data_IF_396643694441
#
_entry.id   IF_396643694441
#
_cell.length_a   1.000
_cell.length_b   1.000
_cell.length_c   1.000
_cell.angle_alpha   90.00
_cell.angle_beta   90.00
_cell.angle_gamma   90.00
#
_symmetry.space_group_name_H-M   'P 1'
#
loop_
_entity.id
_entity.type
_entity.pdbx_description
1 polymer ?
#
# COMPACT_ATOMS: atom_id res chain seq x y z
N UNK A 1 14.75 3.36 28.95
CA UNK A 1 14.57 4.72 28.94
C UNK A 1 13.45 5.00 28.20
N UNK A 2 12.46 5.35 28.62
CA UNK A 2 10.83 5.60 28.16
C UNK A 2 10.74 7.16 28.08
N UNK A 3 10.50 7.52 27.06
CA UNK A 3 9.97 9.27 26.35
C UNK A 3 8.37 9.10 26.12
N UNK A 4 7.80 9.90 26.93
CA UNK A 4 7.20 10.75 26.51
C UNK A 4 6.52 11.29 25.66
N UNK A 5 6.26 11.54 24.51
CA UNK A 5 5.61 13.02 23.76
C UNK A 5 3.88 12.73 23.93
N UNK A 6 4.06 13.64 23.20
CA UNK A 6 2.59 14.65 23.42
C UNK A 6 2.53 15.54 22.14
N UNK A 7 0.80 15.48 21.18
CA UNK A 7 0.56 16.57 20.10
C UNK A 7 0.65 17.86 20.94
N UNK A 8 1.38 19.05 20.50
CA UNK A 8 1.16 19.93 21.07
C UNK A 8 1.25 21.01 19.82
N UNK A 9 0.87 22.31 20.06
CA UNK A 9 0.26 23.04 19.03
C UNK A 9 2.30 24.26 19.04
N UNK A 10 3.06 24.04 17.48
CA UNK A 10 3.88 25.11 17.38
C UNK A 10 3.97 25.89 17.81
N UNK A 11 3.07 26.63 17.50
CA UNK A 11 2.85 28.43 18.23
C UNK A 11 3.05 28.22 19.42
N UNK A 12 1.83 27.70 20.18
CA UNK A 12 2.03 27.74 21.48
C UNK A 12 2.26 27.39 22.77
N UNK A 13 3.04 25.69 22.01
CA UNK A 13 3.20 24.84 22.65
C UNK A 13 1.81 24.11 23.99
N UNK A 14 0.62 24.35 23.28
CA UNK A 14 -0.12 23.95 24.01
C UNK A 14 -0.97 22.69 23.75
N UNK A 15 -0.79 21.57 24.71
CA UNK A 15 -1.48 20.56 24.49
C UNK A 15 -2.60 20.26 23.77
N UNK A 16 -2.79 19.60 22.75
CA UNK A 16 -3.77 19.94 21.54
C UNK A 16 -4.98 18.57 21.96
N UNK A 17 -4.27 17.54 22.37
CA UNK A 17 -5.76 16.58 23.47
C UNK A 17 -4.59 15.98 24.30
N UNK A 18 -5.18 15.02 25.20
CA UNK A 18 -4.95 13.82 26.08
C UNK A 18 -5.16 12.50 25.51
N UNK A 19 -5.99 12.72 24.30
CA UNK A 19 -6.39 11.29 24.14
C UNK A 19 -5.26 10.14 23.50
N UNK A 20 -4.53 10.56 22.66
CA UNK A 20 -3.05 10.42 21.99
C UNK A 20 -1.70 10.64 23.16
N UNK A 21 -1.17 9.72 23.86
CA UNK A 21 0.63 9.77 24.19
C UNK A 21 1.67 8.61 23.24
N UNK A 22 2.34 9.31 22.51
CA UNK A 22 3.23 8.16 21.70
C UNK A 22 4.42 7.96 22.67
N UNK A 23 4.67 6.58 23.03
CA UNK A 23 6.07 6.19 23.91
C UNK A 23 6.80 6.29 23.06
N UNK A 24 8.22 6.18 23.31
CA UNK A 24 9.52 5.63 22.88
C UNK A 24 10.11 5.00 23.50
N UNK A 25 10.76 4.07 23.34
CA UNK A 25 11.33 2.75 24.32
C UNK A 25 12.62 2.87 23.44
N UNK A 26 13.86 2.47 24.28
CA UNK A 26 14.66 2.45 23.34
C UNK A 26 15.54 0.93 23.82
N UNK A 27 15.34 -0.03 23.01
CA UNK A 27 15.07 -1.70 23.06
C UNK A 27 16.86 -2.38 23.57
N UNK A 28 17.79 -1.37 22.92
CA UNK A 28 19.61 -2.03 23.01
C UNK A 28 19.80 -2.36 24.69
N UNK A 29 19.07 -1.41 25.35
CA UNK A 29 19.74 -1.11 27.00
C UNK A 29 18.34 -1.75 28.26
N UNK A 30 17.32 -2.69 27.40
CA UNK A 30 16.60 -3.51 27.83
C UNK A 30 17.28 -5.12 28.54
N UNK A 31 17.99 -5.07 29.53
CA UNK A 31 18.13 -6.12 29.93
C UNK A 31 17.12 -6.69 31.57
N UNK A 32 16.50 -7.94 31.03
CA UNK A 32 15.31 -8.20 32.15
C UNK A 32 16.56 -9.06 33.43
N UNK A 33 15.94 -8.55 34.43
CA UNK A 33 17.31 -8.69 35.76
C UNK A 33 16.03 -10.50 35.94
N UNK A 34 14.86 -10.09 36.54
CA UNK A 34 14.12 -11.22 37.08
C UNK A 34 13.26 -11.20 36.71
N UNK A 35 12.32 -12.29 35.92
CA UNK A 35 11.27 -12.71 35.28
C UNK A 35 9.87 -12.16 35.95
N UNK A 36 10.29 -12.61 37.21
CA UNK A 36 9.04 -12.99 38.05
C UNK A 36 8.73 -11.75 38.75
N UNK A 37 9.39 -10.39 38.43
CA UNK A 37 9.03 -9.00 39.28
C UNK A 37 9.15 -8.11 38.16
N UNK A 38 8.56 -8.23 36.69
CA UNK A 38 8.45 -7.18 35.86
C UNK A 38 6.93 -6.35 36.04
N UNK A 39 7.48 -5.37 35.37
CA UNK A 39 6.27 -4.30 34.71
C UNK A 39 5.41 -4.81 34.04
N UNK A 40 4.46 -4.35 33.55
CA UNK A 40 3.57 -4.59 32.65
C UNK A 40 4.04 -4.00 31.26
N UNK A 41 5.12 -2.67 31.61
CA UNK A 41 5.67 -2.38 30.24
C UNK A 41 7.09 -3.30 29.93
N UNK A 42 7.46 -3.44 30.96
CA UNK A 42 8.82 -4.58 30.80
C UNK A 42 8.54 -5.66 29.55
N UNK A 43 7.10 -6.21 30.17
CA UNK A 43 6.65 -7.73 29.56
C UNK A 43 6.51 -7.42 28.28
N UNK A 44 5.90 -6.40 28.16
CA UNK A 44 5.28 -6.10 26.54
C UNK A 44 6.87 -5.77 26.05
N UNK A 45 7.19 -4.81 26.31
CA UNK A 45 9.39 -5.07 25.80
C UNK A 45 9.75 -5.97 25.67
N UNK A 46 9.64 -7.13 26.54
CA UNK A 46 9.84 -8.31 26.32
C UNK A 46 9.64 -9.49 25.18
N UNK A 47 8.42 -9.24 24.93
CA UNK A 47 7.38 -9.49 24.28
C UNK A 47 7.93 -9.32 22.26
N UNK A 48 7.84 -7.65 22.22
CA UNK A 48 8.17 -7.07 21.24
C UNK A 48 9.52 -6.78 20.86
N UNK A 49 10.73 -7.37 22.00
CA UNK A 49 11.90 -7.26 21.08
C UNK A 49 12.69 -8.52 20.51
N UNK A 50 11.80 -9.42 20.70
CA UNK A 50 11.92 -10.61 19.96
C UNK A 50 13.58 -11.60 20.24
N UNK A 51 13.75 -10.90 21.48
CA UNK A 51 15.09 -11.65 22.27
C UNK A 51 15.17 -12.77 22.61
N UNK A 52 13.80 -12.98 23.13
CA UNK A 52 13.56 -13.94 24.62
C UNK A 52 12.99 -15.51 23.59
N UNK A 53 12.90 -16.12 24.17
CA UNK A 53 12.64 -17.65 23.22
C UNK A 53 11.13 -17.94 24.06
N UNK A 54 10.07 -18.62 23.60
CA UNK A 54 8.96 -19.51 23.67
C UNK A 54 8.98 -19.67 25.32
N UNK A 55 9.38 -20.40 25.68
CA UNK A 55 9.72 -20.20 27.09
C UNK A 55 9.98 -19.24 28.28
N UNK A 56 10.53 -18.43 28.16
CA UNK A 56 10.77 -16.81 28.75
C UNK A 56 10.16 -16.47 28.51
N UNK A 57 8.89 -16.63 27.54
CA UNK A 57 8.20 -15.47 27.21
C UNK A 57 6.47 -15.94 27.73
N UNK A 58 6.59 -17.42 27.87
CA UNK A 58 5.45 -17.85 28.87
C UNK A 58 5.78 -17.95 30.42
N UNK A 59 6.84 -17.58 30.58
CA UNK A 59 7.04 -17.42 32.15
C UNK A 59 6.73 -15.70 32.50
N UNK A 60 6.83 -15.05 31.65
CA UNK A 60 6.19 -13.56 32.19
C UNK A 60 4.88 -13.44 31.26
N UNK A 61 4.50 -14.71 30.47
CA UNK A 61 3.41 -14.24 30.47
C UNK A 61 1.88 -14.93 31.60
N UNK A 62 2.67 -16.16 32.01
CA UNK A 62 2.21 -16.49 33.53
C UNK A 62 2.17 -15.41 34.94
N UNK A 63 3.12 -14.11 34.77
CA UNK A 63 2.86 -12.94 35.24
C UNK A 63 1.55 -11.54 35.02
N UNK A 64 1.71 -11.77 33.62
CA UNK A 64 0.81 -10.74 32.45
C UNK A 64 0.22 -11.45 31.93
N UNK A 65 -1.36 -11.28 32.26
CA UNK A 65 -2.41 -12.03 31.67
C UNK A 65 -2.30 -11.77 30.45
N UNK A 66 -2.30 -10.39 29.72
CA UNK A 66 -2.16 -9.75 28.45
C UNK A 66 -1.45 -10.16 27.40
N UNK A 67 0.17 -10.32 28.05
CA UNK A 67 1.10 -11.03 27.51
C UNK A 67 0.82 -12.18 27.17
N UNK A 68 0.16 -13.01 27.57
CA UNK A 68 -0.29 -14.64 27.76
C UNK A 68 -1.86 -14.82 26.38
N UNK A 69 -2.42 -13.89 26.27
CA UNK A 69 -3.31 -13.51 25.69
C UNK A 69 -2.78 -13.47 23.66
N UNK A 70 -1.48 -12.55 24.20
CA UNK A 70 -0.91 -11.89 23.41
C UNK A 70 0.01 -13.42 22.34
N UNK A 71 0.60 -13.85 23.12
CA UNK A 71 1.24 -15.17 23.01
C UNK A 71 0.56 -16.15 22.53
N UNK A 72 -1.05 -16.28 22.69
CA UNK A 72 -1.63 -17.62 22.52
C UNK A 72 -2.59 -17.11 21.29
N UNK A 73 -2.85 -15.90 20.91
CA UNK A 73 -3.64 -15.28 19.60
C UNK A 73 -2.19 -15.67 18.71
N UNK A 74 -0.83 -15.43 18.87
CA UNK A 74 0.15 -15.40 18.02
C UNK A 74 0.02 -16.83 17.70
N UNK A 75 0.10 -18.04 19.02
CA UNK A 75 0.08 -19.08 18.55
C UNK A 75 -0.55 -19.44 17.28
N UNK A 76 -1.99 -19.06 17.76
CA UNK A 76 -3.23 -19.05 16.79
C UNK A 76 -3.19 -19.30 15.49
N UNK A 77 -2.67 -17.49 15.47
CA UNK A 77 -2.81 -17.44 14.10
C UNK A 77 -1.51 -17.54 13.33
N UNK A 78 -0.57 -18.27 13.72
CA UNK A 78 1.09 -18.55 13.12
C UNK A 78 0.54 -20.17 13.13
N UNK A 79 -0.25 -21.00 13.39
CA UNK A 79 -0.81 -22.04 13.35
C UNK A 79 -1.30 -22.68 12.08
N UNK A 80 -2.21 -21.89 11.95
CA UNK A 80 -3.18 -21.50 10.52
C UNK A 80 -2.80 -21.78 9.71
N UNK A 81 -1.28 -21.29 9.18
CA UNK A 81 -0.35 -21.17 8.10
C UNK A 81 -1.55 -21.13 6.63
N UNK A 82 -2.22 -22.12 6.88
CA UNK A 82 -3.20 -22.76 5.57
C UNK A 82 -4.34 -21.65 5.30
N UNK A 83 -5.03 -20.71 6.43
CA UNK A 83 -5.62 -19.79 6.48
C UNK A 83 -5.28 -18.41 6.04
N UNK A 84 -3.88 -18.62 6.72
CA UNK A 84 -3.32 -16.96 6.51
C UNK A 84 -2.91 -17.47 5.22
N UNK A 85 -2.41 -18.13 4.52
CA UNK A 85 -1.44 -18.14 2.59
C UNK A 85 -3.10 -18.23 2.20
N UNK A 86 -4.58 -18.55 2.49
CA UNK A 86 -6.11 -18.20 1.71
C UNK A 86 -5.86 -17.11 1.70
N UNK A 87 -5.73 -15.74 2.80
CA UNK A 87 -6.45 -15.02 2.61
C UNK A 87 -5.37 -13.97 2.28
N UNK A 88 -4.02 -13.88 2.58
CA UNK A 88 -3.17 -13.42 1.27
C UNK A 88 -2.80 -13.32 0.11
N UNK A 89 -3.45 -14.67 -0.34
CA UNK A 89 -3.69 -15.48 -1.85
C UNK A 89 -5.06 -14.20 -2.66
N UNK A 90 -6.10 -14.40 -1.50
CA UNK A 90 -7.54 -13.55 -1.75
C UNK A 90 -7.18 -11.75 -1.63
N UNK A 91 -6.18 -11.45 -0.81
CA UNK A 91 -6.15 -10.19 -0.84
C UNK A 91 -4.72 -9.75 -2.33
N UNK A 92 -4.34 -10.45 -2.86
CA UNK A 92 -3.55 -10.92 -4.07
C UNK A 92 -4.30 -10.51 -4.86
N UNK A 93 -5.01 -11.75 -5.11
CA UNK A 93 -6.12 -12.24 -6.21
C UNK A 93 -7.25 -10.71 -6.34
N UNK A 94 -7.49 -9.49 -5.42
CA UNK A 94 -8.78 -8.77 -5.52
C UNK A 94 -7.22 -7.57 -5.88
N UNK A 95 -6.27 -7.47 -5.43
CA UNK A 95 -5.33 -6.68 -5.82
C UNK A 95 -4.94 -6.35 -6.89
N UNK A 96 -4.61 -7.95 -7.42
CA UNK A 96 -4.50 -8.25 -9.02
C UNK A 96 -5.57 -7.84 -10.23
N UNK A 97 -6.86 -8.19 -9.48
CA UNK A 97 -7.98 -8.02 -10.14
C UNK A 97 -8.14 -6.27 -10.88
N UNK A 98 -8.12 -5.71 -9.68
CA UNK A 98 -8.05 -3.90 -9.62
C UNK A 98 -7.17 -3.37 -10.51
N UNK A 99 -5.64 -3.90 -10.11
CA UNK A 99 -4.81 -3.36 -11.04
C UNK A 99 -4.60 -3.57 -12.98
N UNK A 100 -5.38 -5.09 -13.03
CA UNK A 100 -5.34 -5.22 -14.45
C UNK A 100 -6.89 -4.74 -15.37
N UNK A 101 -7.44 -4.13 -14.11
CA UNK A 101 -8.90 -3.62 -14.71
C UNK A 101 -8.75 -2.02 -14.69
N UNK A 102 -8.21 -1.36 -13.58
CA UNK A 102 -7.24 0.16 -14.25
C UNK A 102 -6.69 -0.02 -15.51
N UNK A 103 -5.60 -1.03 -15.71
CA UNK A 103 -4.66 -1.43 -16.90
C UNK A 103 -5.47 -1.44 -17.76
N UNK A 104 -6.23 -2.47 -18.17
CA UNK A 104 -7.12 -2.37 -19.64
C UNK A 104 -8.05 -1.06 -19.62
N UNK A 105 -8.81 -0.84 -18.50
CA UNK A 105 -9.19 0.64 -18.84
C UNK A 105 -8.22 1.77 -19.52
N UNK A 106 -7.61 2.39 -18.95
CA UNK A 106 -6.90 3.07 -19.74
C UNK A 106 -6.30 3.12 -20.94
N UNK A 107 -5.97 1.77 -21.31
CA UNK A 107 -5.60 1.43 -22.52
C UNK A 107 -6.41 1.42 -23.49
N UNK A 108 -7.48 0.60 -23.26
CA UNK A 108 -8.91 0.81 -23.90
C UNK A 108 -9.26 1.88 -24.30
N UNK A 109 -9.49 2.57 -23.62
CA UNK A 109 -9.58 4.50 -23.48
C UNK A 109 -8.58 5.32 -24.47
N UNK A 110 -7.42 4.96 -24.13
CA UNK A 110 -6.54 5.56 -25.34
C UNK A 110 -6.93 4.70 -26.75
N UNK A 111 -7.06 3.41 -26.61
CA UNK A 111 -7.04 3.15 -28.06
C UNK A 111 -8.53 3.53 -28.64
N UNK A 112 -9.70 3.79 -28.11
CA UNK A 112 -10.64 4.97 -28.24
C UNK A 112 -10.27 5.75 -28.38
N UNK A 113 -9.67 6.73 -28.16
CA UNK A 113 -9.47 7.91 -28.78
C UNK A 113 -8.89 8.18 -29.93
N UNK A 114 -7.42 7.25 -29.94
CA UNK A 114 -6.81 7.35 -31.20
C UNK A 114 -7.37 6.63 -32.05
N UNK A 115 -8.40 5.84 -32.02
CA UNK A 115 -9.65 4.93 -33.56
C UNK A 115 -9.97 6.07 -33.71
N UNK A 116 -10.70 6.58 -32.59
CA UNK A 116 -11.68 7.83 -32.94
C UNK A 116 -10.93 9.36 -33.93
N UNK A 117 -9.89 9.90 -33.40
CA UNK A 117 -9.03 10.51 -34.04
C UNK A 117 -8.45 10.02 -35.85
N UNK A 118 -8.28 8.90 -35.44
CA UNK A 118 -8.31 8.14 -36.95
C UNK A 118 -9.18 8.27 -37.89
N UNK A 119 -10.37 7.42 -36.99
CA UNK A 119 -11.09 7.55 -38.50
C UNK A 119 -12.15 9.18 -38.71
N UNK A 120 -11.79 10.44 -37.71
CA UNK A 120 -12.07 11.78 -38.09
C UNK A 120 -11.25 11.90 -39.45
N UNK A 121 -9.83 11.66 -39.13
CA UNK A 121 -8.81 11.86 -40.19
C UNK A 121 -8.93 11.54 -41.35
N UNK A 122 -9.46 10.21 -41.57
CA UNK A 122 -9.85 9.53 -42.76
C UNK A 122 -11.08 9.74 -43.30
N UNK A 123 -11.85 10.60 -42.33
CA UNK A 123 -13.10 11.17 -43.23
C UNK A 123 -12.95 12.70 -43.68
N UNK A 124 -11.55 13.27 -42.98
CA UNK A 124 -11.37 14.91 -43.87
C UNK A 124 -10.85 14.36 -45.09
N UNK A 125 -9.69 12.90 -44.92
CA UNK A 125 -8.98 12.76 -46.27
C UNK A 125 -9.88 12.11 -46.99
N UNK A 126 -11.29 11.48 -47.53
CA UNK A 126 -12.23 11.23 -48.15
C UNK A 126 -13.00 12.62 -48.55
N UNK A 127 -13.22 13.61 -47.57
CA UNK A 127 -13.58 14.83 -48.12
C UNK A 127 -12.24 15.73 -48.96
N UNK A 128 -11.62 15.32 -49.11
CA UNK A 128 -10.48 16.14 -49.75
C UNK A 128 -10.34 17.15 -48.80
N UNK A 129 -9.80 17.18 -47.65
CA UNK A 129 -9.71 18.20 -46.85
C UNK A 129 -7.80 18.62 -47.26
N UNK A 130 -7.30 19.16 -47.36
CA UNK A 130 -5.66 19.82 -47.07
C UNK A 130 -5.43 18.83 -46.09
N UNK A 131 -3.73 18.33 -46.21
CA UNK A 131 -3.04 17.79 -45.44
C UNK A 131 -3.15 18.92 -43.60
N UNK A 132 -2.52 20.00 -43.99
CA UNK A 132 -1.81 21.16 -42.62
C UNK A 132 -3.54 21.21 -42.12
N UNK A 133 -4.42 21.13 -42.88
CA UNK A 133 -5.91 21.37 -41.89
C UNK A 133 -6.41 20.15 -41.27
N UNK A 134 -6.03 18.73 -41.69
CA UNK A 134 -6.30 17.72 -40.92
C UNK A 134 -5.22 17.26 -40.07
N UNK A 135 -4.17 17.94 -39.98
CA UNK A 135 -3.46 17.79 -38.69
C UNK A 135 -3.49 19.03 -38.11
N UNK A 136 -3.62 19.92 -38.04
CA UNK A 136 -4.33 21.13 -36.87
C UNK A 136 -5.76 20.39 -36.18
N UNK A 137 -6.61 19.70 -36.85
CA UNK A 137 -7.60 19.45 -36.13
C UNK A 137 -7.83 18.26 -35.70
N UNK A 138 -6.74 17.40 -35.85
CA UNK A 138 -6.79 15.93 -34.98
C UNK A 138 -5.83 15.46 -34.43
N UNK A 139 -4.67 16.54 -34.76
CA UNK A 139 -3.27 16.65 -33.71
C UNK A 139 -2.50 14.80 -34.29
N UNK A 140 -2.44 14.91 -35.29
CA UNK A 140 -1.87 14.34 -35.80
C UNK A 140 -0.70 14.32 -37.06
N UNK A 141 0.43 14.40 -36.84
CA UNK A 141 1.46 14.73 -38.01
C UNK A 141 1.65 14.47 -39.16
N UNK A 142 2.01 15.02 -40.09
CA UNK A 142 1.66 14.82 -41.46
C UNK A 142 2.01 13.59 -42.40
N UNK A 143 3.35 12.73 -41.60
CA UNK A 143 3.58 11.31 -41.80
C UNK A 143 2.47 10.38 -41.50
N UNK A 144 1.72 10.61 -40.54
CA UNK A 144 0.69 9.74 -39.59
C UNK A 144 -0.66 10.14 -41.13
N UNK A 145 -0.87 11.07 -41.33
CA UNK A 145 -1.66 11.23 -42.07
C UNK A 145 -1.53 10.60 -43.41
N UNK A 146 -0.35 10.97 -43.79
CA UNK A 146 0.40 10.40 -45.07
C UNK A 146 -0.06 9.00 -45.01
N UNK A 147 0.09 8.18 -44.07
CA UNK A 147 0.19 6.84 -44.22
C UNK A 147 -1.19 6.25 -43.93
N UNK A 148 -1.74 6.76 -43.52
CA UNK A 148 -3.45 6.60 -43.77
C UNK A 148 -4.29 6.64 -45.05
N UNK A 149 -3.74 7.51 -45.64
CA UNK A 149 -3.75 7.65 -46.94
C UNK A 149 -3.53 6.93 -47.73
N UNK A 150 -2.35 6.42 -47.71
CA UNK A 150 -1.54 5.18 -48.21
C UNK A 150 -2.64 4.01 -48.34
N UNK A 151 -2.69 3.72 -46.81
CA UNK A 151 -3.81 2.65 -46.52
C UNK A 151 -4.81 2.65 -46.72
N UNK A 152 -5.72 3.17 -47.44
CA UNK A 152 -6.89 3.24 -48.09
C UNK A 152 -6.63 3.56 -49.49
N UNK A 153 -5.45 3.29 -50.35
CA UNK A 153 -5.61 3.50 -51.69
C UNK A 153 -5.22 1.46 -51.92
N UNK A 154 -4.52 0.98 -50.80
CA UNK A 154 -4.32 -0.50 -51.03
C UNK A 154 -5.49 -1.37 -50.77
#
# INVERSE_FOLDING_TARGET
>A
WHNIYNLLNVKSHNKLTDHIEIHFLELPKFTLKDMRKIRASEAWIAYFSGKYNKEELEEIAMTTPAIKEAVEFEDTFLQNKIERRAYEQREKAIRDYYSYMSAFKEEGLQQGIQEGIRKVAINLLKANMPIDFIAQNTGLNEQEILHLQQLMIK
#
